data_IF_228297820861
#
_entry.id   IF_228297820861
#
_cell.length_a   1.000
_cell.length_b   1.000
_cell.length_c   1.000
_cell.angle_alpha   90.00
_cell.angle_beta   90.00
_cell.angle_gamma   90.00
#
_symmetry.space_group_name_H-M   'P 1'
#
loop_
_entity.id
_entity.type
_entity.pdbx_description
1 polymer ?
#
# COMPACT_ATOMS: atom_id res chain seq x y z
N UNK A 1 3.06 12.95 0.57
CA UNK A 1 2.46 11.74 0.23
C UNK A 1 3.67 10.74 -0.22
N UNK A 2 2.99 9.48 0.94
CA UNK A 2 3.90 8.22 0.77
C UNK A 2 2.73 7.33 0.28
N UNK A 3 3.39 7.05 -0.93
CA UNK A 3 2.55 5.70 -1.67
C UNK A 3 3.64 4.55 -1.33
N UNK A 4 2.38 3.31 -0.75
CA UNK A 4 3.44 1.96 0.12
C UNK A 4 2.43 1.10 -0.35
N UNK A 5 2.75 -0.38 -0.26
CA UNK A 5 1.62 -1.28 -0.34
C UNK A 5 1.71 -1.64 1.23
N UNK A 6 0.40 -2.31 1.24
CA UNK A 6 -0.77 -2.70 2.23
C UNK A 6 -0.59 -4.04 2.25
N UNK A 7 -0.66 -5.05 3.36
CA UNK A 7 -1.00 -6.28 3.50
C UNK A 7 -2.72 -6.33 4.24
N UNK A 8 -2.98 -5.66 4.62
CA UNK A 8 -4.36 -5.10 5.30
C UNK A 8 -5.41 -4.76 4.34
N UNK A 9 -4.84 -4.44 2.81
CA UNK A 9 -5.93 -4.05 1.90
C UNK A 9 -6.17 -4.98 0.73
N UNK A 10 -7.18 -5.90 -0.10
CA UNK A 10 -7.21 -6.67 -0.95
C UNK A 10 -6.57 -6.33 -1.86
N UNK A 11 -5.77 -7.04 -2.74
CA UNK A 11 -5.25 -6.73 -4.45
C UNK A 11 -6.37 -5.97 -5.19
N UNK A 12 -5.50 -4.60 -5.53
CA UNK A 12 -6.37 -3.87 -6.32
C UNK A 12 -7.32 -2.75 -5.42
N UNK A 13 -7.43 -2.80 -4.36
CA UNK A 13 -7.87 -1.79 -3.41
C UNK A 13 -6.69 -0.83 -3.50
N UNK A 14 -7.45 0.42 -2.80
CA UNK A 14 -6.26 1.65 -2.25
C UNK A 14 -7.33 2.20 -1.11
N UNK A 15 -6.41 3.05 -0.36
CA UNK A 15 -7.05 4.35 0.22
C UNK A 15 -6.24 5.21 0.63
N UNK A 16 -6.59 6.68 0.81
CA UNK A 16 -5.98 7.33 0.48
C UNK A 16 -5.97 8.28 2.03
N UNK A 17 -5.04 8.38 2.97
CA UNK A 17 -5.89 8.51 4.33
C UNK A 17 -4.37 9.64 4.96
N UNK A 18 -5.34 11.01 5.78
CA UNK A 18 -4.29 11.62 6.22
C UNK A 18 -3.58 11.12 7.54
N UNK A 19 -2.42 10.85 8.32
CA UNK A 19 -1.32 10.43 9.81
C UNK A 19 -2.18 9.04 9.71
N UNK A 20 -2.76 8.43 8.47
CA UNK A 20 -3.31 6.94 9.42
C UNK A 20 -2.48 5.60 8.32
N UNK A 21 -1.07 5.12 8.78
CA UNK A 21 -0.40 4.35 7.76
C UNK A 21 -0.14 3.10 9.03
N UNK A 22 -0.25 1.93 8.37
CA UNK A 22 0.25 0.97 9.11
C UNK A 22 1.60 0.79 9.77
N UNK A 23 1.36 0.48 11.09
CA UNK A 23 2.06 0.34 12.00
C UNK A 23 3.38 -0.30 12.27
N UNK A 24 3.45 -2.03 11.38
CA UNK A 24 4.23 -2.78 11.30
C UNK A 24 5.36 -2.68 9.71
N UNK A 25 4.76 -2.15 8.75
CA UNK A 25 5.69 -1.53 7.59
C UNK A 25 6.90 -1.13 7.63
N UNK A 26 7.80 -1.25 7.38
CA UNK A 26 9.44 -1.37 7.97
C UNK A 26 9.80 0.01 7.21
N UNK A 27 9.94 0.11 6.07
CA UNK A 27 9.95 1.49 5.36
C UNK A 27 9.12 2.62 6.07
N UNK A 28 7.92 2.70 6.38
CA UNK A 28 7.59 3.15 6.78
C UNK A 28 8.09 3.59 8.53
N UNK A 29 7.79 2.98 9.15
CA UNK A 29 8.58 2.98 10.55
C UNK A 29 9.77 4.06 10.38
N UNK A 30 10.62 3.76 9.29
CA UNK A 30 11.88 4.15 8.89
C UNK A 30 11.15 5.90 8.65
N UNK A 31 10.64 5.68 7.78
CA UNK A 31 10.06 7.37 7.42
C UNK A 31 9.71 8.42 8.71
N UNK A 32 8.71 7.79 9.63
CA UNK A 32 8.26 7.92 10.72
C UNK A 32 9.75 8.50 11.63
N UNK A 33 10.48 7.21 11.96
CA UNK A 33 11.38 7.87 12.58
C UNK A 33 11.74 8.88 12.05
N UNK A 34 12.26 9.50 10.87
CA UNK A 34 13.42 10.14 10.52
C UNK A 34 12.49 11.54 10.35
N UNK A 35 11.52 11.69 10.53
CA UNK A 35 10.49 12.49 10.24
C UNK A 35 9.67 13.36 11.71
N UNK A 36 9.97 12.23 12.46
CA UNK A 36 9.22 12.88 14.13
C UNK A 36 7.94 12.28 13.87
N UNK A 37 7.55 12.30 12.94
CA UNK A 37 6.07 12.42 12.51
C UNK A 37 5.06 11.50 11.72
N UNK A 38 4.13 10.83 11.91
CA UNK A 38 3.34 10.90 11.08
C UNK A 38 1.84 11.63 9.88
N UNK A 39 2.47 12.61 10.41
CA UNK A 39 1.08 13.79 10.13
C UNK A 39 1.53 14.30 8.30
N UNK A 40 1.47 12.68 7.77
CA UNK A 40 1.35 12.98 6.49
C UNK A 40 0.42 12.07 5.30
N UNK A 41 -0.15 12.35 3.98
CA UNK A 41 -0.62 11.26 3.40
C UNK A 41 -0.37 10.17 3.13
N UNK A 42 -1.07 9.17 3.78
CA UNK A 42 -0.33 8.04 2.63
C UNK A 42 -2.02 7.38 1.49
N UNK A 43 -0.89 7.06 0.73
CA UNK A 43 -1.86 6.80 -0.36
C UNK A 43 -1.05 4.92 -0.07
N UNK A 44 -2.06 4.34 0.53
CA UNK A 44 -2.03 2.62 1.18
C UNK A 44 -3.01 1.73 -0.53
N UNK A 45 -1.53 1.06 -1.14
CA UNK A 45 -2.38 0.16 -2.03
C UNK A 45 -2.46 -1.45 -1.40
N UNK A 46 -3.49 -1.83 -1.75
CA UNK A 46 -3.92 -3.17 -1.58
C UNK A 46 -3.10 -4.21 -2.39
N UNK A 47 -1.94 -4.90 -1.84
CA UNK A 47 -1.44 -6.31 -2.20
C UNK A 47 -1.77 -7.59 -1.97
N UNK A 48 -3.05 -7.24 -1.19
CA UNK A 48 -2.84 -9.30 -0.78
C UNK A 48 -3.56 -9.87 -1.37
N UNK A 49 -3.16 -10.36 -2.37
CA UNK A 49 -3.70 -11.75 -3.20
C UNK A 49 -3.72 -12.71 -2.77
N UNK A 50 -3.83 -13.16 -1.21
CA UNK A 50 -3.56 -14.59 -1.01
C UNK A 50 -5.04 -15.27 -0.95
N UNK A 51 -6.11 -14.48 -1.02
CA UNK A 51 -7.38 -14.40 -0.51
C UNK A 51 -7.44 -15.51 1.23
N UNK A 52 -6.80 -14.73 1.52
CA UNK A 52 -7.07 -15.35 3.42
C UNK A 52 -6.29 -16.36 3.72
N UNK A 53 -5.55 -16.93 2.35
CA UNK A 53 -4.51 -17.61 3.20
C UNK A 53 -3.52 -17.33 3.57
N UNK A 54 -2.86 -18.28 4.78
CA UNK A 54 -1.55 -17.28 5.31
C UNK A 54 -0.38 -18.48 5.33
N UNK A 55 -0.15 -19.09 4.45
CA UNK A 55 0.74 -20.15 3.85
C UNK A 55 2.35 -19.62 3.39
N UNK A 56 2.23 -18.38 3.69
CA UNK A 56 3.02 -17.52 3.52
C UNK A 56 3.04 -16.31 4.47
N UNK A 57 4.59 -16.07 4.78
CA UNK A 57 4.53 -15.14 5.67
C UNK A 57 4.84 -13.57 5.35
N UNK A 58 3.84 -12.51 5.77
CA UNK A 58 3.95 -11.02 5.10
C UNK A 58 5.46 -10.91 4.32
N UNK A 59 6.13 -11.15 5.73
CA UNK A 59 7.78 -10.76 4.80
C UNK A 59 8.10 -11.49 3.47
N UNK A 60 7.95 -12.50 3.49
CA UNK A 60 8.28 -13.44 2.06
C UNK A 60 7.27 -12.95 0.83
N UNK A 61 5.96 -12.99 1.71
CA UNK A 61 4.74 -12.32 0.44
C UNK A 61 5.35 -11.00 -0.60
N UNK A 62 5.68 -10.24 0.64
CA UNK A 62 6.17 -8.58 0.06
C UNK A 62 7.13 -9.08 -0.87
N UNK A 63 8.16 -9.44 -0.69
CA UNK A 63 9.09 -9.91 -1.44
C UNK A 63 9.36 -10.62 -2.78
N UNK A 64 8.22 -11.15 -2.48
CA UNK A 64 7.57 -11.85 -4.17
C UNK A 64 7.20 -10.59 -5.66
N UNK A 65 7.55 -11.32 -6.84
CA UNK A 65 6.65 -10.73 -7.81
C UNK A 65 5.79 -11.02 -7.92
N UNK A 66 4.56 -10.02 -8.83
CA UNK A 66 3.76 -9.87 -8.81
C UNK A 66 3.45 -10.86 -9.81
N UNK A 67 2.03 -11.92 -10.37
CA UNK A 67 1.84 -12.30 -11.08
C UNK A 67 1.18 -11.61 -11.63
N UNK A 68 1.69 -11.75 -13.64
CA UNK A 68 0.85 -11.24 -14.87
C UNK A 68 -1.01 -10.76 -14.31
N UNK A 69 -1.10 -11.33 -13.95
CA UNK A 69 -3.49 -11.08 -13.02
C UNK A 69 -3.05 -9.95 -11.98
N UNK A 70 -2.08 -10.15 -11.09
CA UNK A 70 -1.65 -8.97 -10.00
C UNK A 70 -1.61 -8.01 -10.61
N UNK A 71 -0.24 -7.81 -11.71
CA UNK A 71 -0.05 -6.69 -12.29
C UNK A 71 -1.14 -6.26 -12.92
N UNK A 72 -1.85 -6.78 -13.62
CA UNK A 72 -2.56 -6.00 -14.30
C UNK A 72 -3.86 -5.63 -13.35
N UNK A 73 -3.96 -5.99 -12.39
CA UNK A 73 -5.00 -5.46 -11.36
C UNK A 73 -4.44 -4.36 -10.65
N UNK A 74 -3.29 -4.14 -9.93
CA UNK A 74 -2.68 -3.22 -9.98
C UNK A 74 -2.62 -2.07 -10.60
N UNK A 75 -2.64 -1.91 -12.25
CA UNK A 75 -2.33 -1.17 -13.24
C UNK A 75 -3.79 -0.59 -13.11
N UNK A 76 -5.01 -1.23 -13.11
CA UNK A 76 -6.60 -0.56 -13.56
C UNK A 76 -6.57 0.26 -12.13
N UNK A 77 -6.00 0.31 -11.61
CA UNK A 77 -6.64 1.70 -10.29
C UNK A 77 -5.56 2.70 -10.21
N UNK A 78 -4.20 2.88 -11.35
CA UNK A 78 -3.55 3.67 -11.16
C UNK A 78 -3.96 4.90 -11.50
N UNK A 79 -5.18 4.87 -12.56
CA UNK A 79 -5.92 6.20 -13.19
C UNK A 79 -6.33 6.72 -12.15
N UNK A 80 -7.17 5.77 -11.28
CA UNK A 80 -8.35 6.36 -10.58
C UNK A 80 -7.08 7.03 -9.02
N UNK A 81 -6.41 6.39 -8.53
CA UNK A 81 -5.22 6.97 -7.65
C UNK A 81 -4.87 8.25 -8.11
N UNK A 82 -4.18 8.25 -9.26
CA UNK A 82 -3.98 9.39 -9.55
C UNK A 82 -5.22 10.72 -10.11
N UNK A 83 -6.32 10.68 -10.13
CA UNK A 83 -7.40 11.41 -10.53
C UNK A 83 -8.15 12.13 -8.98
N UNK A 84 -7.82 10.89 -8.10
CA UNK A 84 -8.01 11.01 -6.50
C UNK A 84 -6.98 12.03 -5.70
N UNK A 85 -5.88 11.75 -6.09
CA UNK A 85 -4.26 12.68 -5.99
C UNK A 85 -4.99 14.14 -5.88
N UNK A 86 -5.21 13.89 -7.28
CA UNK A 86 -5.62 15.67 -8.30
C UNK A 86 -6.40 16.38 -7.51
N UNK A 87 -7.30 15.66 -6.39
CA UNK A 87 -8.35 16.37 -5.66
C UNK A 87 -8.10 17.31 -4.58
N UNK A 88 -6.64 16.27 -4.12
CA UNK A 88 -5.81 17.15 -2.68
C UNK A 88 -4.95 18.10 -2.69
N UNK A 89 -4.67 18.07 -4.22
CA UNK A 89 -3.60 19.40 -4.35
C UNK A 89 -4.30 20.65 -5.18
#
# INVERSE_FOLDING_TARGET
FVIHDDLDLELGTYKIQFGIGPKVHNGLLSIYESLGTDRFWHVRVGIDGRGGSRNISGSDYVLGKFSPKQKKIILEINNKIIADLKKLI
#
